data_IF_109129608483
#
_entry.id   IF_109129608483
#
_cell.length_a   1.000
_cell.length_b   1.000
_cell.length_c   1.000
_cell.angle_alpha   90.00
_cell.angle_beta   90.00
_cell.angle_gamma   90.00
#
_symmetry.space_group_name_H-M   'P 1'
#
loop_
_entity.id
_entity.type
_entity.pdbx_description
1 polymer ?
#
# COMPACT_ATOMS: atom_id res chain seq x y z
N UNK A 1 -14.82 -38.19 -33.71
CA UNK A 1 -15.20 -36.96 -32.98
C UNK A 1 -14.34 -36.02 -32.62
N UNK A 2 -13.94 -35.57 -33.47
CA UNK A 2 -13.25 -34.24 -33.03
C UNK A 2 -13.67 -33.18 -32.29
N UNK A 3 -13.11 -32.84 -30.66
CA UNK A 3 -13.71 -31.85 -29.84
C UNK A 3 -12.81 -30.89 -30.48
N UNK A 4 -13.75 -29.97 -30.82
CA UNK A 4 -13.33 -28.15 -30.99
C UNK A 4 -13.43 -27.72 -29.90
N UNK A 5 -12.25 -27.13 -29.07
CA UNK A 5 -11.85 -26.52 -27.90
C UNK A 5 -12.45 -24.90 -28.54
N UNK A 6 -13.41 -23.84 -27.94
CA UNK A 6 -13.52 -22.92 -28.38
C UNK A 6 -12.44 -22.31 -28.07
N UNK A 7 -11.91 -21.52 -28.97
CA UNK A 7 -11.03 -20.31 -28.83
C UNK A 7 -11.74 -18.92 -27.84
N UNK A 8 -11.24 -18.93 -27.07
CA UNK A 8 -11.84 -17.55 -26.26
C UNK A 8 -11.10 -16.88 -27.06
N UNK A 9 -11.79 -15.65 -27.79
CA UNK A 9 -11.29 -14.51 -28.64
C UNK A 9 -11.20 -14.05 -27.54
N UNK A 10 -10.22 -13.63 -26.99
CA UNK A 10 -10.46 -11.68 -25.95
C UNK A 10 -9.98 -10.76 -26.90
N UNK A 11 -11.06 -10.13 -27.50
CA UNK A 11 -11.20 -8.85 -28.04
C UNK A 11 -10.54 -7.84 -27.42
N UNK A 12 -9.27 -8.06 -27.60
CA UNK A 12 -8.90 -6.19 -27.11
C UNK A 12 -8.73 -5.12 -27.64
N UNK A 13 -10.01 -4.69 -27.39
CA UNK A 13 -10.63 -3.69 -28.36
C UNK A 13 -10.73 -1.94 -27.80
N UNK A 14 -9.93 -1.65 -26.52
CA UNK A 14 -9.55 -0.72 -25.60
C UNK A 14 -8.08 -1.14 -24.97
N UNK A 15 -7.03 -0.19 -25.44
CA UNK A 15 -5.58 -0.04 -24.39
C UNK A 15 -5.48 -0.10 -23.24
N UNK A 16 -5.30 -0.77 -21.77
CA UNK A 16 -5.80 -1.10 -21.23
C UNK A 16 -4.70 -0.54 -20.02
N UNK A 17 -5.57 0.65 -19.47
CA UNK A 17 -4.83 1.69 -18.34
C UNK A 17 -5.06 1.01 -17.26
N UNK A 18 -4.46 1.96 -16.03
CA UNK A 18 -4.54 1.62 -14.92
C UNK A 18 -5.78 1.58 -14.00
N UNK A 19 -6.47 2.85 -14.79
CA UNK A 19 -8.35 3.35 -14.53
C UNK A 19 -9.06 2.06 -14.78
N UNK A 20 -8.98 1.53 -15.69
CA UNK A 20 -9.31 0.51 -16.45
C UNK A 20 -9.23 -0.98 -15.67
N UNK A 21 -8.07 -1.18 -15.03
CA UNK A 21 -7.99 -2.00 -14.53
C UNK A 21 -8.04 -2.32 -12.79
N UNK A 22 -9.07 -0.92 -12.17
CA UNK A 22 -9.07 -0.33 -10.65
C UNK A 22 -8.21 0.35 -10.50
N UNK A 23 -7.40 0.68 -11.00
CA UNK A 23 -6.47 1.76 -10.28
C UNK A 23 -6.45 3.11 -10.90
N UNK A 24 -7.61 3.78 -10.25
CA UNK A 24 -7.53 5.14 -10.58
C UNK A 24 -7.18 6.13 -9.63
N UNK A 25 -5.33 6.40 -10.16
CA UNK A 25 -4.83 7.31 -9.18
C UNK A 25 -5.40 8.70 -8.96
N UNK A 26 -6.07 9.26 -9.95
CA UNK A 26 -6.59 10.88 -9.78
C UNK A 26 -7.96 10.61 -8.55
N UNK A 27 -8.92 9.44 -9.05
CA UNK A 27 -9.59 9.15 -7.89
C UNK A 27 -8.89 8.79 -6.64
N UNK A 28 -8.40 8.17 -6.53
CA UNK A 28 -7.45 7.83 -4.76
C UNK A 28 -7.12 9.29 -4.54
N UNK A 29 -6.03 10.26 -5.03
CA UNK A 29 -5.66 11.42 -4.85
C UNK A 29 -6.80 12.35 -4.10
N UNK A 30 -7.55 12.24 -5.08
CA UNK A 30 -9.31 13.25 -4.63
C UNK A 30 -9.62 12.01 -2.78
N UNK A 31 -10.10 10.68 -3.20
CA UNK A 31 -10.31 10.00 -1.87
C UNK A 31 -9.49 10.41 -1.03
N UNK A 32 -8.32 10.67 -0.89
CA UNK A 32 -7.36 11.26 0.12
C UNK A 32 -7.32 12.34 0.51
N UNK A 33 -7.24 13.12 -0.11
CA UNK A 33 -7.28 14.27 -0.04
C UNK A 33 -8.70 14.77 0.93
N UNK A 34 -9.83 14.41 0.50
CA UNK A 34 -11.51 14.41 1.67
C UNK A 34 -10.98 13.71 2.58
N UNK A 35 -10.45 13.31 2.70
CA UNK A 35 -9.97 12.44 4.36
C UNK A 35 -8.98 12.55 4.75
N UNK A 36 -8.30 13.16 4.44
CA UNK A 36 -7.15 14.87 5.03
C UNK A 36 -8.30 15.88 5.42
N UNK A 37 -9.09 16.05 4.62
CA UNK A 37 -10.23 17.53 4.98
C UNK A 37 -10.74 17.31 6.03
N UNK A 38 -11.32 15.94 6.14
CA UNK A 38 -11.81 15.50 7.33
C UNK A 38 -11.45 14.92 8.97
N UNK A 39 -10.51 14.63 8.61
CA UNK A 39 -9.61 14.39 9.78
C UNK A 39 -9.01 15.44 10.47
N UNK A 40 -8.68 16.79 9.87
CA UNK A 40 -8.06 17.91 9.93
C UNK A 40 -8.20 18.56 11.55
N UNK A 41 -9.79 18.30 11.63
CA UNK A 41 -9.92 19.00 12.82
C UNK A 41 -9.26 17.89 14.20
N UNK A 42 -8.62 16.55 14.09
CA UNK A 42 -8.19 15.60 14.97
C UNK A 42 -6.55 15.37 14.98
N UNK A 43 -6.07 16.63 14.14
CA UNK A 43 -4.78 16.57 14.02
C UNK A 43 -4.17 17.21 15.08
N UNK A 44 -2.99 16.26 15.45
CA UNK A 44 -2.40 16.96 16.90
C UNK A 44 -1.85 18.17 16.73
N UNK A 45 -1.34 19.07 17.51
CA UNK A 45 -0.40 20.08 17.32
C UNK A 45 1.13 20.17 17.44
N UNK A 46 1.79 20.33 16.48
CA UNK A 46 3.33 20.81 16.55
C UNK A 46 3.80 20.60 17.89
N UNK A 47 4.69 19.52 18.41
CA UNK A 47 5.31 19.84 19.51
C UNK A 47 4.16 18.34 20.51
N UNK A 48 3.56 18.18 19.84
CA UNK A 48 3.02 17.18 20.80
C UNK A 48 3.18 15.65 20.40
N UNK A 49 3.40 14.77 21.16
CA UNK A 49 3.50 13.39 20.77
C UNK A 49 2.45 12.91 20.05
N UNK A 50 2.48 12.45 18.63
CA UNK A 50 1.48 12.37 17.34
C UNK A 50 1.25 13.21 16.81
N UNK A 51 2.19 13.71 16.90
CA UNK A 51 1.93 15.19 15.76
C UNK A 51 2.37 14.84 14.56
N UNK A 52 1.66 14.90 13.37
CA UNK A 52 2.38 14.41 11.99
C UNK A 52 3.77 15.72 11.98
N UNK A 53 4.84 14.97 11.38
CA UNK A 53 5.64 15.47 10.38
C UNK A 53 5.70 15.40 9.46
N UNK A 54 5.63 16.45 8.66
CA UNK A 54 5.92 16.18 6.76
C UNK A 54 7.13 15.73 6.22
N UNK A 55 7.39 15.33 6.02
CA UNK A 55 8.73 14.99 5.35
C UNK A 55 8.22 14.82 3.44
N UNK A 56 9.07 15.99 2.57
CA UNK A 56 8.82 16.14 1.45
C UNK A 56 9.39 14.58 0.68
N UNK A 57 8.09 14.08 -0.33
CA UNK A 57 8.22 12.71 -0.97
C UNK A 57 8.74 11.93 0.19
N UNK A 58 8.38 12.03 1.25
CA UNK A 58 8.42 10.36 2.03
C UNK A 58 7.46 9.87 1.76
N UNK A 59 7.37 8.59 1.59
CA UNK A 59 6.52 7.28 1.43
C UNK A 59 6.07 6.95 3.16
N UNK A 60 5.50 7.26 3.74
CA UNK A 60 5.02 6.65 5.24
C UNK A 60 4.92 7.81 6.14
N UNK A 61 3.67 7.89 7.01
CA UNK A 61 3.90 8.46 8.26
C UNK A 61 4.52 8.90 9.14
N UNK A 62 4.99 9.96 9.25
CA UNK A 62 6.08 10.09 10.21
C UNK A 62 4.96 11.17 11.32
N UNK A 63 5.22 10.56 13.16
CA UNK A 63 4.90 11.42 14.31
C UNK A 63 5.48 11.63 14.90
N UNK A 64 5.42 12.89 16.14
CA UNK A 64 6.22 13.07 16.98
C UNK A 64 6.08 12.26 17.94
N UNK A 65 7.46 11.38 18.68
CA UNK A 65 7.12 11.05 19.78
C UNK A 65 8.23 11.00 20.62
N UNK A 66 8.22 11.73 21.97
CA UNK A 66 9.10 12.49 22.27
C UNK A 66 10.35 12.78 21.62
N UNK A 67 11.70 12.87 21.99
CA UNK A 67 12.57 13.48 21.56
C UNK A 67 13.11 12.63 20.23
N UNK A 68 12.27 11.57 19.56
CA UNK A 68 12.55 10.78 18.70
C UNK A 68 11.46 11.24 17.57
N UNK A 69 11.15 10.30 16.37
CA UNK A 69 10.12 10.30 15.47
C UNK A 69 9.52 8.80 15.37
N UNK A 70 8.22 8.70 15.13
CA UNK A 70 7.77 7.27 14.92
C UNK A 70 7.39 7.01 13.89
N UNK A 71 7.88 6.36 12.84
CA UNK A 71 7.14 5.83 11.02
C UNK A 71 6.71 4.50 11.10
N UNK A 72 5.32 5.05 10.81
CA UNK A 72 4.66 3.84 10.42
C UNK A 72 4.10 3.67 9.14
N UNK A 73 4.05 2.48 8.44
CA UNK A 73 4.17 2.20 7.23
C UNK A 73 3.29 0.49 7.33
N UNK A 74 2.28 0.41 6.36
CA UNK A 74 1.09 -0.31 6.72
C UNK A 74 0.74 -1.10 4.97
N UNK A 75 0.99 -2.68 4.60
CA UNK A 75 0.67 -2.32 3.07
C UNK A 75 0.60 -4.15 3.45
N UNK A 76 0.14 -4.81 2.60
CA UNK A 76 -0.56 -5.92 2.34
C UNK A 76 0.24 -6.73 0.93
N UNK A 77 -0.08 -8.04 0.84
CA UNK A 77 0.91 -8.64 -0.06
C UNK A 77 0.14 -8.47 -1.31
N UNK A 78 -1.41 -7.99 -1.22
CA UNK A 78 -2.21 -7.64 -2.49
C UNK A 78 -2.24 -8.77 -3.80
N UNK A 79 -1.89 -8.78 -5.39
CA UNK A 79 -2.40 -9.73 -5.83
C UNK A 79 -2.18 -10.95 -6.14
N UNK A 80 -0.28 -11.05 -5.34
CA UNK A 80 0.60 -12.07 -5.49
C UNK A 80 -0.29 -12.87 -4.54
N UNK A 81 -1.04 -12.96 -3.61
CA UNK A 81 -1.86 -14.17 -2.89
C UNK A 81 -2.77 -14.59 -3.99
N UNK A 82 -3.42 -14.17 -4.77
CA UNK A 82 -3.80 -15.23 -6.02
C UNK A 82 -2.78 -16.06 -6.33
N UNK A 83 -1.84 -15.44 -7.22
CA UNK A 83 -0.99 -16.62 -7.45
C UNK A 83 -0.73 -17.49 -6.66
N UNK A 84 -0.17 -17.19 -5.41
CA UNK A 84 -0.01 -17.93 -4.62
C UNK A 84 -0.58 -19.23 -4.18
N UNK A 85 -2.07 -18.42 -4.09
CA UNK A 85 -3.20 -19.64 -3.95
C UNK A 85 -3.70 -20.47 -5.06
N UNK A 86 -3.14 -20.12 -6.67
CA UNK A 86 -3.56 -20.64 -7.84
C UNK A 86 -2.45 -22.10 -7.70
N UNK A 87 -1.35 -21.75 -7.31
CA UNK A 87 0.07 -22.44 -6.87
C UNK A 87 0.35 -23.28 -6.22
N UNK A 88 -0.43 -22.96 -4.86
CA UNK A 88 -0.61 -23.16 -3.32
C UNK A 88 1.18 -23.74 -3.09
N UNK A 89 1.56 -22.17 -2.93
CA UNK A 89 3.10 -21.99 -2.65
C UNK A 89 2.72 -20.95 -1.79
N UNK A 90 3.12 -20.78 -0.80
CA UNK A 90 3.44 -19.94 0.40
C UNK A 90 4.33 -19.61 1.23
N UNK A 91 5.38 -20.21 0.68
CA UNK A 91 6.85 -19.91 1.80
C UNK A 91 7.13 -18.57 1.54
N UNK A 92 6.69 -17.93 0.14
CA UNK A 92 7.76 -16.24 0.09
C UNK A 92 6.78 -15.67 0.42
N UNK A 93 5.26 -15.67 0.88
CA UNK A 93 4.17 -14.72 1.62
C UNK A 93 4.27 -13.78 2.43
N UNK A 94 5.09 -14.37 3.77
CA UNK A 94 5.59 -13.69 4.93
C UNK A 94 6.74 -13.01 4.18
N UNK A 95 7.91 -13.62 4.06
CA UNK A 95 8.75 -12.40 3.17
C UNK A 95 8.17 -11.36 2.37
N UNK A 96 7.52 -11.47 1.28
CA UNK A 96 6.63 -10.51 0.62
C UNK A 96 5.73 -9.32 1.66
N UNK A 97 5.12 -9.70 2.66
CA UNK A 97 4.37 -8.86 4.00
C UNK A 97 5.53 -8.14 4.70
N UNK A 98 6.71 -8.19 4.89
CA UNK A 98 7.35 -7.91 5.27
C UNK A 98 8.39 -6.97 4.92
N UNK A 99 8.69 -7.84 3.67
CA UNK A 99 9.49 -6.51 2.65
C UNK A 99 8.46 -5.24 2.14
N UNK A 100 7.18 -5.01 2.20
CA UNK A 100 6.26 -3.99 1.72
C UNK A 100 6.52 -3.05 2.19
N UNK A 101 6.25 -3.96 4.06
CA UNK A 101 6.33 -2.51 4.73
C UNK A 101 8.14 -2.07 5.37
N UNK A 102 8.84 -2.82 5.67
CA UNK A 102 9.99 -2.54 5.75
C UNK A 102 10.67 -1.45 4.48
N UNK A 103 10.52 -1.63 3.66
CA UNK A 103 11.04 -0.78 2.40
C UNK A 103 10.55 0.24 2.31
N UNK A 104 9.30 0.68 3.09
CA UNK A 104 8.95 1.80 3.15
C UNK A 104 9.58 2.62 4.25
N UNK A 105 9.67 1.98 5.51
CA UNK A 105 10.56 2.28 6.25
C UNK A 105 11.70 2.59 5.96
N UNK A 106 12.34 2.17 5.33
CA UNK A 106 14.19 2.47 4.79
C UNK A 106 13.99 3.71 3.97
N UNK A 107 12.62 3.89 3.06
CA UNK A 107 12.80 5.23 2.36
C UNK A 107 12.98 6.19 3.00
N UNK A 108 12.45 6.24 4.06
CA UNK A 108 12.55 7.48 5.19
C UNK A 108 13.49 7.37 6.52
N UNK A 109 14.72 6.45 6.15
CA UNK A 109 15.94 6.01 7.19
C UNK A 109 15.33 5.39 8.63
N UNK A 110 14.32 5.09 8.75
CA UNK A 110 14.00 4.53 9.56
C UNK A 110 14.14 3.19 9.98
N UNK A 111 14.50 2.70 11.23
CA UNK A 111 15.09 1.33 11.71
C UNK A 111 13.80 1.13 11.82
N UNK A 112 13.63 -0.42 11.51
CA UNK A 112 11.97 -1.55 12.11
C UNK A 112 12.42 -2.06 13.22
N UNK A 113 11.08 -1.54 14.39
CA UNK A 113 11.20 -1.93 16.00
C UNK A 113 10.19 -2.69 15.94
N UNK A 114 9.30 -3.07 15.29
CA UNK A 114 7.89 -3.66 15.44
C UNK A 114 7.27 -4.14 14.07
N UNK A 115 6.39 -5.14 14.17
CA UNK A 115 6.10 -5.52 13.31
C UNK A 115 3.77 -5.92 13.68
N UNK A 116 2.92 -5.85 13.09
CA UNK A 116 1.77 -5.85 13.84
C UNK A 116 0.88 -6.29 12.31
N UNK A 117 0.71 -8.14 12.42
CA UNK A 117 0.24 -8.81 11.88
C UNK A 117 -1.59 -9.12 12.22
N UNK A 118 -2.61 -8.84 11.39
CA UNK A 118 -3.97 -9.73 11.35
C UNK A 118 -4.72 -10.33 10.55
#
# INVERSE_FOLDING_TARGET
MVLQTPCFGMVMDEPMDYASAGVDIDLEGSAVASLIGALGKSVRKAGTPGAPVDLPGGFGGLIEFGDNLLALATDGVGSKLQIASALNQWAGVGIDCMAMNVNDLLCVGAEPIAFVDY
#
